data_IF_505357605367
#
_entry.id   IF_505357605367
#
_cell.length_a   1.000
_cell.length_b   1.000
_cell.length_c   1.000
_cell.angle_alpha   90.00
_cell.angle_beta   90.00
_cell.angle_gamma   90.00
#
_symmetry.space_group_name_H-M   'P 1'
#
loop_
_entity.id
_entity.type
_entity.pdbx_description
1 polymer ?
#
# COMPACT_ATOMS: atom_id res chain seq x y z
N UNK A 1 24.51 -12.40 32.22
CA UNK A 1 23.30 -12.81 32.19
C UNK A 1 22.26 -12.01 31.74
N UNK A 2 22.40 -10.80 31.84
CA UNK A 2 21.80 -9.57 31.86
C UNK A 2 21.53 -9.41 30.14
N UNK A 3 22.77 -9.43 29.71
CA UNK A 3 22.63 -9.63 27.81
C UNK A 3 21.03 -10.54 27.29
N UNK A 4 21.98 -11.79 27.89
CA UNK A 4 20.85 -12.91 26.73
C UNK A 4 19.45 -12.21 27.11
N UNK A 5 18.59 -11.90 28.66
CA UNK A 5 17.29 -11.28 28.87
C UNK A 5 16.77 -10.34 27.60
N UNK A 6 17.84 -9.56 27.88
CA UNK A 6 17.47 -8.56 26.55
C UNK A 6 17.49 -8.40 25.09
N UNK A 7 18.42 -9.43 24.89
CA UNK A 7 18.06 -10.08 23.50
C UNK A 7 16.96 -11.06 22.82
N UNK A 8 16.50 -11.17 24.46
CA UNK A 8 15.48 -12.45 24.10
C UNK A 8 13.83 -10.96 24.19
N UNK A 9 14.09 -10.33 24.54
CA UNK A 9 13.07 -9.25 24.54
C UNK A 9 12.59 -8.66 23.63
N UNK A 10 13.87 -8.27 23.07
CA UNK A 10 14.13 -7.64 21.46
C UNK A 10 13.57 -8.38 20.32
N UNK A 11 14.11 -9.78 20.74
CA UNK A 11 13.39 -10.71 19.84
C UNK A 11 12.01 -10.81 19.50
N UNK A 12 10.93 -11.13 20.63
CA UNK A 12 10.26 -11.17 20.86
C UNK A 12 9.08 -9.85 20.58
N UNK A 13 9.76 -8.70 20.53
CA UNK A 13 9.53 -7.30 20.41
C UNK A 13 8.97 -7.67 18.55
N UNK A 14 10.26 -7.68 17.96
CA UNK A 14 10.03 -8.19 16.20
C UNK A 14 9.23 -9.06 16.09
N UNK A 15 9.14 -10.19 17.13
CA UNK A 15 7.96 -11.19 16.29
C UNK A 15 6.56 -10.21 16.03
N UNK A 16 6.47 -9.73 17.45
CA UNK A 16 4.98 -8.43 16.96
C UNK A 16 4.30 -7.98 16.14
N UNK A 17 5.90 -7.02 16.51
CA UNK A 17 6.01 -6.06 15.22
C UNK A 17 5.27 -6.91 14.24
N UNK A 18 5.58 -7.85 13.62
CA UNK A 18 5.22 -8.93 12.35
C UNK A 18 4.31 -9.08 11.58
N UNK A 19 2.74 -8.88 13.12
CA UNK A 19 2.21 -9.23 12.53
C UNK A 19 1.17 -8.09 12.73
N UNK A 20 1.59 -6.98 12.70
CA UNK A 20 1.09 -5.32 11.79
C UNK A 20 0.35 -5.67 10.99
N UNK A 21 -1.37 -5.00 10.68
CA UNK A 21 -1.91 -4.89 9.60
C UNK A 21 -1.33 -3.81 8.84
N UNK A 22 -1.22 -3.72 7.69
CA UNK A 22 -0.86 -2.18 7.17
C UNK A 22 -2.14 -1.63 6.15
N UNK A 23 -3.30 -2.49 6.56
CA UNK A 23 -4.40 -1.77 6.09
C UNK A 23 -4.13 0.18 5.87
N UNK A 24 -4.72 0.47 7.30
CA UNK A 24 -4.72 2.21 7.09
C UNK A 24 -3.57 2.50 6.60
N UNK A 25 -1.85 2.59 6.85
CA UNK A 25 -1.38 2.58 6.13
C UNK A 25 -1.02 2.81 4.96
N UNK A 26 -1.47 2.05 3.71
CA UNK A 26 -1.61 1.58 3.11
C UNK A 26 -2.06 2.82 2.30
N UNK A 27 -3.56 2.83 3.37
CA UNK A 27 -4.81 3.88 2.25
C UNK A 27 -4.32 5.33 2.94
N UNK A 28 -3.38 5.33 3.81
CA UNK A 28 -2.91 6.70 4.21
C UNK A 28 -1.89 7.08 3.35
N UNK A 29 -1.31 6.15 2.68
CA UNK A 29 0.30 6.47 2.03
C UNK A 29 -0.59 7.01 0.38
N UNK A 30 -1.93 6.63 0.00
CA UNK A 30 -1.91 6.79 -1.29
C UNK A 30 -3.09 8.08 -1.22
N UNK A 31 -3.33 8.69 0.11
CA UNK A 31 -4.48 9.81 0.36
C UNK A 31 -3.11 10.81 0.53
N UNK A 32 -2.21 10.41 1.05
CA UNK A 32 -1.48 11.43 0.77
C UNK A 32 -0.47 11.92 -0.46
N UNK A 33 -0.73 11.16 -1.29
CA UNK A 33 -0.09 11.45 -2.62
C UNK A 33 -1.06 12.71 -3.21
N UNK A 34 0.10 13.71 -3.84
CA UNK A 34 -0.27 15.36 -4.30
C UNK A 34 -0.69 14.73 -5.61
N UNK A 35 -2.05 15.26 -5.90
CA UNK A 35 -2.28 15.32 -7.41
C UNK A 35 -1.34 16.01 -8.17
N UNK A 36 -1.17 15.44 -9.56
CA UNK A 36 -0.58 15.53 -10.81
C UNK A 36 0.91 15.19 -10.30
N UNK A 37 1.26 14.43 -9.15
CA UNK A 37 2.53 13.23 -9.14
C UNK A 37 2.65 12.56 -10.35
N UNK A 38 3.73 12.36 -10.54
CA UNK A 38 3.85 11.39 -11.71
C UNK A 38 4.35 10.20 -11.28
N UNK A 39 3.51 9.03 -11.90
CA UNK A 39 3.61 7.70 -11.78
C UNK A 39 5.03 7.06 -11.36
N UNK A 40 6.16 7.59 -12.48
CA UNK A 40 7.46 6.93 -11.77
C UNK A 40 7.95 7.36 -10.60
N UNK A 41 7.83 8.81 -10.24
CA UNK A 41 7.84 9.09 -9.04
C UNK A 41 7.28 8.00 -7.59
N UNK A 42 5.72 7.70 -8.13
CA UNK A 42 4.47 7.07 -7.18
C UNK A 42 5.50 5.82 -7.27
N UNK A 43 5.96 4.90 -8.49
CA UNK A 43 6.55 3.73 -8.26
C UNK A 43 7.76 3.40 -7.63
N UNK A 44 8.57 4.34 -7.86
CA UNK A 44 9.85 4.52 -7.09
C UNK A 44 10.04 4.81 -5.37
N UNK A 45 8.66 5.43 -5.15
CA UNK A 45 8.44 5.46 -3.46
C UNK A 45 7.35 4.31 -3.01
N UNK A 46 6.76 3.54 -3.23
CA UNK A 46 5.63 2.79 -3.60
C UNK A 46 6.65 1.59 -2.18
N UNK A 47 5.94 1.47 -0.43
CA UNK A 47 6.25 1.06 0.20
C UNK A 47 6.31 -0.76 -0.10
N UNK A 48 7.02 -1.38 0.90
CA UNK A 48 6.70 -3.27 0.61
C UNK A 48 5.97 -3.90 0.86
N UNK A 49 5.11 -3.55 1.74
CA UNK A 49 4.20 -3.68 2.45
C UNK A 49 2.62 -4.01 1.82
N UNK A 50 2.37 -3.57 -0.02
CA UNK A 50 2.03 -4.16 -0.57
C UNK A 50 1.94 -4.11 -1.63
N UNK A 51 1.17 -4.50 -2.66
CA UNK A 51 1.38 -4.47 -4.17
C UNK A 51 0.59 -3.62 -5.17
N UNK A 52 1.35 -3.27 -6.30
CA UNK A 52 0.28 -2.41 -7.39
C UNK A 52 0.32 -3.16 -8.15
N UNK A 53 -0.87 -3.67 -9.23
CA UNK A 53 -0.45 -4.46 -10.29
C UNK A 53 -0.70 -3.20 -11.52
N UNK A 54 0.72 -2.68 -11.84
CA UNK A 54 1.36 -1.71 -12.48
C UNK A 54 0.79 -2.50 -13.80
N UNK A 55 1.50 -3.28 -14.30
CA UNK A 55 1.37 -4.31 -15.32
C UNK A 55 -0.14 -4.78 -16.20
N UNK A 56 -0.98 -4.05 -15.26
CA UNK A 56 -2.56 -4.50 -15.76
C UNK A 56 -3.29 -3.48 -15.32
N UNK A 57 -3.10 -2.16 -16.48
CA UNK A 57 -4.25 -1.12 -15.64
C UNK A 57 -5.71 -1.17 -15.81
N UNK A 58 -6.85 -1.07 -15.69
CA UNK A 58 -7.73 -1.19 -16.14
C UNK A 58 -8.37 0.36 -16.55
N UNK A 59 -8.67 0.53 -17.72
CA UNK A 59 -8.99 1.75 -18.31
C UNK A 59 -10.34 2.21 -18.62
N UNK A 60 -10.66 3.54 -18.17
CA UNK A 60 -11.73 4.04 -18.20
C UNK A 60 -11.93 5.15 -18.51
N UNK A 61 -12.50 5.44 -19.53
CA UNK A 61 -12.38 6.61 -20.02
C UNK A 61 -11.10 7.29 -20.89
N UNK A 62 -10.38 8.12 -20.29
CA UNK A 62 -9.13 8.51 -19.96
C UNK A 62 -7.98 8.29 -19.11
N UNK A 63 -8.77 7.59 -18.34
CA UNK A 63 -7.97 7.18 -16.86
C UNK A 63 -7.45 6.02 -17.04
N UNK A 64 -6.35 5.39 -16.26
CA UNK A 64 -5.76 4.38 -16.31
C UNK A 64 -5.84 4.11 -14.58
N UNK A 65 -6.83 3.23 -14.31
CA UNK A 65 -6.82 2.53 -13.05
C UNK A 65 -5.86 1.39 -12.77
N UNK A 66 -5.34 1.35 -11.51
CA UNK A 66 -4.07 0.23 -10.69
C UNK A 66 -4.51 -0.07 -9.76
N UNK A 67 -5.22 -1.68 -9.72
CA UNK A 67 -5.31 -2.05 -8.42
C UNK A 67 -4.04 -2.33 -7.19
N UNK A 68 -4.48 -1.76 -6.01
CA UNK A 68 -3.55 -2.24 -4.98
C UNK A 68 -4.19 -3.40 -4.47
N UNK A 69 -3.15 -4.37 -4.07
CA UNK A 69 -3.15 -6.31 -4.21
C UNK A 69 -2.68 -6.20 -2.71
N UNK A 70 -2.92 -6.99 -2.35
CA UNK A 70 -2.08 -7.77 -1.14
C UNK A 70 -1.53 -7.51 0.11
N UNK A 71 -2.03 -6.39 0.51
CA UNK A 71 -1.97 -5.45 1.35
C UNK A 71 -1.37 -6.66 2.63
N UNK A 72 -0.12 -6.59 3.38
CA UNK A 72 0.33 -7.39 4.58
C UNK A 72 -0.07 -7.26 5.64
N UNK A 73 -0.68 -8.11 6.35
CA UNK A 73 -1.51 -8.34 7.33
C UNK A 73 -2.84 -8.20 7.23
N UNK A 74 -3.74 -7.44 5.96
CA UNK A 74 -5.20 -7.39 5.91
C UNK A 74 -5.82 -8.47 5.91
N UNK A 75 -6.68 -8.18 6.63
CA UNK A 75 -7.86 -9.46 5.83
C UNK A 75 -9.68 -8.64 6.17
N UNK A 76 -9.75 -7.71 4.64
CA UNK A 76 -11.10 -7.21 4.72
C UNK A 76 -11.84 -7.79 4.64
N UNK A 77 -12.77 -8.02 5.45
CA UNK A 77 -13.91 -8.48 5.37
C UNK A 77 -14.54 -8.23 4.18
N UNK A 78 -14.96 -6.82 3.91
CA UNK A 78 -15.88 -5.82 2.95
C UNK A 78 -15.05 -6.58 1.59
N UNK A 79 -14.15 -6.96 1.49
CA UNK A 79 -13.31 -7.40 0.27
C UNK A 79 -13.60 -6.23 -0.71
N UNK A 80 -13.10 -4.71 -0.02
CA UNK A 80 -13.37 -3.36 -1.09
C UNK A 80 -11.79 -3.55 -2.00
N UNK A 81 -11.78 -3.25 -3.23
CA UNK A 81 -10.95 -2.90 -3.95
C UNK A 81 -10.66 -1.34 -4.02
N UNK A 82 -8.93 -1.16 -4.20
CA UNK A 82 -8.88 0.32 -3.94
C UNK A 82 -7.78 0.54 -5.51
N UNK A 83 -8.14 1.34 -6.11
CA UNK A 83 -6.98 1.57 -7.34
C UNK A 83 -6.41 2.57 -6.99
N UNK A 84 -5.66 3.10 -7.70
CA UNK A 84 -4.35 4.42 -7.57
C UNK A 84 -4.67 4.68 -9.12
N UNK A 85 -5.82 6.58 -9.11
CA UNK A 85 -5.94 6.78 -10.68
C UNK A 85 -5.02 7.69 -11.13
N UNK A 86 -4.69 7.80 -13.02
CA UNK A 86 -4.07 8.64 -13.38
C UNK A 86 -4.18 9.08 -14.31
N UNK A 87 -4.27 10.57 -14.80
CA UNK A 87 -4.59 11.03 -16.33
C UNK A 87 -3.04 11.34 -17.03
N UNK A 88 -3.10 10.61 -17.76
CA UNK A 88 -1.46 11.29 -18.35
C UNK A 88 -0.63 10.88 -17.67
N UNK A 89 -0.38 9.80 -17.03
CA UNK A 89 0.71 9.52 -16.26
C UNK A 89 0.63 10.19 -15.15
N UNK A 90 -0.15 10.88 -14.73
CA UNK A 90 -0.48 11.88 -13.50
C UNK A 90 -1.19 11.72 -12.46
N UNK A 91 -1.00 11.38 -11.35
CA UNK A 91 -2.03 11.01 -10.28
C UNK A 91 -3.37 11.98 -10.08
N UNK A 92 -4.32 11.26 -10.17
CA UNK A 92 -5.70 11.73 -10.12
C UNK A 92 -5.95 11.98 -8.66
N UNK A 93 -5.84 10.38 -7.73
CA UNK A 93 -6.18 10.12 -6.66
C UNK A 93 -7.00 8.94 -6.35
N UNK A 94 -7.26 8.40 -5.28
CA UNK A 94 -7.64 6.88 -5.04
C UNK A 94 -9.17 6.75 -5.27
N UNK A 95 -9.49 5.57 -5.71
CA UNK A 95 -10.77 5.26 -5.74
C UNK A 95 -11.42 3.96 -4.85
N UNK A 96 -11.84 3.46 -5.22
CA UNK A 96 -12.41 2.04 -4.05
C UNK A 96 -13.84 1.89 -4.73
N UNK A 97 -14.21 0.69 -4.83
CA UNK A 97 -15.03 -0.04 -5.16
C UNK A 97 -15.61 -1.65 -4.23
N UNK A 98 -16.75 -1.69 -4.28
CA UNK A 98 -16.86 -2.84 -3.24
C UNK A 98 -17.61 -3.86 -4.04
#
# INVERSE_FOLDING_TARGET
MTRQFLILTVFILTTLTACKNYYNDTIYWADDIKRGTDIQTIKSNQPDFFEVEWDKPDTLDNQLRYEILNIKGSNDPLKMQHFLVFIDNKFEGRSSIK
#
